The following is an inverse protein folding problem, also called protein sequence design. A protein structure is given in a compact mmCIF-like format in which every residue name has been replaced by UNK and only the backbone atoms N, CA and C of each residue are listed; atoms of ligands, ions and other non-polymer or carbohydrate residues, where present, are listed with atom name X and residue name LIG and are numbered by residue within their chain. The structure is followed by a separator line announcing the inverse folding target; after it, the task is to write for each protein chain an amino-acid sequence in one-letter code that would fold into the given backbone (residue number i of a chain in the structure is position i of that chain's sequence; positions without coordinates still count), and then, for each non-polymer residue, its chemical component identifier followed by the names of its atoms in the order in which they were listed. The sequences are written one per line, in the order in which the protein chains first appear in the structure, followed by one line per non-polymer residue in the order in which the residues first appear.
data_IF_568756554769
#
_entry.id   IF_568756554769
#
_cell.length_a   1.000
_cell.length_b   1.000
_cell.length_c   1.000
_cell.angle_alpha   90.00
_cell.angle_beta   90.00
_cell.angle_gamma   90.00
#
_symmetry.space_group_name_H-M   'P 1'
#
loop_
_entity.id
_entity.type
_entity.pdbx_description
1 polymer ?
#
# COMPACT_ATOMS: atom_id res chain seq x y z
N UNK A 1 17.87 -14.85 8.06
CA UNK A 1 17.81 -15.35 9.38
C UNK A 1 17.32 -16.58 10.04
N UNK A 2 18.25 -17.41 10.26
CA UNK A 2 17.20 -18.59 10.49
C UNK A 2 18.01 -19.30 12.06
N UNK A 3 16.50 -19.28 12.38
CA UNK A 3 16.50 -19.61 14.12
C UNK A 3 17.43 -21.48 14.11
N UNK A 4 17.60 -21.85 15.18
CA UNK A 4 18.33 -23.15 15.30
C UNK A 4 17.78 -23.47 16.53
N UNK A 5 16.51 -23.24 16.52
CA UNK A 5 15.54 -23.79 17.32
C UNK A 5 14.34 -24.01 17.22
N UNK A 6 13.24 -24.57 16.96
CA UNK A 6 12.00 -24.30 17.02
C UNK A 6 10.88 -25.00 18.39
N UNK A 7 9.81 -24.19 18.70
CA UNK A 7 9.32 -24.54 20.01
C UNK A 7 9.08 -25.97 20.15
N UNK A 8 8.68 -26.88 19.07
CA UNK A 8 8.75 -28.52 19.33
C UNK A 8 10.60 -28.87 19.46
N UNK A 9 11.33 -28.35 19.19
CA UNK A 9 12.79 -28.40 19.65
C UNK A 9 12.68 -28.13 20.80
N UNK A 10 12.71 -27.59 21.42
CA UNK A 10 12.44 -26.92 22.89
C UNK A 10 11.99 -28.08 23.97
N UNK A 11 10.62 -28.02 23.40
CA UNK A 11 9.74 -28.99 24.28
C UNK A 11 9.98 -30.56 23.83
N UNK A 12 10.67 -30.63 23.13
CA UNK A 12 10.95 -32.61 22.91
C UNK A 12 12.59 -32.57 23.31
N UNK A 13 13.05 -31.42 24.22
CA UNK A 13 14.28 -31.85 24.54
C UNK A 13 14.60 -32.39 25.56
N UNK A 14 15.47 -33.78 25.76
CA UNK A 14 15.57 -34.39 26.51
C UNK A 14 17.14 -34.34 27.44
N UNK A 15 17.38 -33.91 28.66
CA UNK A 15 18.59 -33.72 29.17
C UNK A 15 18.94 -34.92 29.31
N UNK A 16 20.28 -35.69 29.49
CA UNK A 16 21.40 -36.40 29.92
C UNK A 16 21.64 -35.84 31.57
N UNK A 17 21.09 -36.77 32.77
CA UNK A 17 21.21 -36.52 33.74
C UNK A 17 23.33 -37.03 34.02
N UNK A 18 23.25 -35.57 35.14
CA UNK A 18 25.19 -36.06 35.15
C UNK A 18 24.92 -36.13 36.75
N UNK A 19 26.01 -36.34 37.38
CA UNK A 19 26.42 -36.40 39.23
C UNK A 19 26.20 -35.26 39.68
N UNK A 20 26.55 -33.94 39.04
CA UNK A 20 26.73 -32.77 39.48
C UNK A 20 26.06 -31.93 38.00
N UNK A 21 25.04 -31.98 38.31
CA UNK A 21 23.74 -31.05 37.06
C UNK A 21 22.66 -30.04 38.19
N UNK A 22 21.86 -29.48 36.84
CA UNK A 22 21.01 -28.47 37.32
C UNK A 22 19.90 -29.41 37.83
N UNK A 23 18.89 -28.59 38.81
CA UNK A 23 17.49 -29.46 39.18
C UNK A 23 17.03 -29.72 37.95
N UNK A 24 16.55 -31.05 37.36
CA UNK A 24 15.70 -31.07 36.40
C UNK A 24 14.06 -29.95 36.40
N UNK A 25 13.32 -29.99 37.70
CA UNK A 25 12.35 -28.76 37.50
C UNK A 25 12.63 -27.39 37.83
N UNK A 26 13.64 -26.80 37.87
CA UNK A 26 14.25 -25.52 37.44
C UNK A 26 14.34 -25.38 36.11
N UNK A 27 15.40 -26.49 35.77
CA UNK A 27 15.53 -26.23 34.22
C UNK A 27 14.16 -26.10 33.57
N UNK A 28 13.14 -26.90 33.64
CA UNK A 28 11.84 -27.53 32.85
C UNK A 28 11.07 -26.15 33.35
N UNK A 29 11.13 -25.16 34.38
CA UNK A 29 10.22 -24.19 34.43
C UNK A 29 10.77 -22.83 33.69
N UNK A 30 12.01 -23.05 33.95
CA UNK A 30 13.01 -22.07 32.47
C UNK A 30 12.61 -22.33 31.03
N UNK A 31 12.40 -23.58 31.22
CA UNK A 31 12.45 -23.64 29.16
C UNK A 31 10.53 -23.87 28.95
N UNK A 32 9.48 -23.09 29.65
CA UNK A 32 8.52 -23.15 29.68
C UNK A 32 8.74 -22.27 29.41
N UNK A 33 9.24 -21.25 30.04
CA UNK A 33 9.16 -19.70 29.89
C UNK A 33 9.95 -19.57 28.43
N UNK A 34 10.91 -19.64 27.98
CA UNK A 34 11.33 -19.95 26.34
C UNK A 34 10.70 -20.54 25.29
N UNK A 35 9.88 -21.54 25.97
CA UNK A 35 9.32 -21.86 25.22
C UNK A 35 7.67 -21.01 24.53
N UNK A 36 7.22 -20.37 25.51
CA UNK A 36 5.92 -19.48 25.12
C UNK A 36 6.83 -18.48 24.71
N UNK A 37 7.77 -17.43 25.06
CA UNK A 37 8.96 -16.64 23.68
C UNK A 37 9.28 -16.91 22.69
N UNK A 38 9.40 -18.39 22.14
CA UNK A 38 9.36 -19.06 21.09
C UNK A 38 7.99 -18.98 20.05
N UNK A 39 7.52 -19.29 20.97
CA UNK A 39 5.62 -19.33 20.12
C UNK A 39 5.31 -17.39 19.94
N UNK A 40 5.66 -17.04 20.78
CA UNK A 40 5.03 -15.97 20.74
C UNK A 40 6.11 -15.02 18.99
N UNK A 41 7.19 -15.47 18.75
CA UNK A 41 8.07 -15.10 18.12
C UNK A 41 7.45 -15.71 16.63
N UNK A 42 7.19 -17.33 16.84
CA UNK A 42 6.54 -17.84 15.69
C UNK A 42 4.99 -16.82 15.29
N UNK A 43 4.65 -16.67 16.76
CA UNK A 43 3.06 -15.71 16.05
C UNK A 43 3.27 -14.75 15.27
N UNK A 44 3.80 -13.78 16.07
CA UNK A 44 4.72 -12.08 15.12
C UNK A 44 5.40 -12.55 13.46
N UNK A 45 6.21 -13.52 13.77
CA UNK A 45 6.93 -13.87 12.18
C UNK A 45 5.47 -14.10 11.49
N UNK A 46 4.56 -15.12 11.49
CA UNK A 46 3.49 -15.44 10.82
C UNK A 46 2.73 -14.06 11.00
N UNK A 47 2.23 -13.23 11.68
CA UNK A 47 1.71 -12.11 11.50
C UNK A 47 2.36 -11.04 10.80
N UNK A 48 3.76 -10.79 10.66
CA UNK A 48 4.72 -10.08 9.67
C UNK A 48 4.40 -10.61 8.12
N UNK A 49 4.81 -11.38 8.27
CA UNK A 49 4.47 -12.41 6.71
C UNK A 49 3.11 -12.58 6.18
N UNK A 50 1.81 -12.69 6.75
CA UNK A 50 0.69 -11.81 6.09
C UNK A 50 0.55 -10.64 5.52
N UNK A 51 0.53 -9.69 6.88
CA UNK A 51 0.80 -8.25 6.73
C UNK A 51 1.92 -8.15 5.44
N UNK A 52 2.80 -8.60 4.61
CA UNK A 52 3.74 -8.42 3.80
C UNK A 52 3.06 -9.05 2.44
N UNK A 53 2.45 -10.10 2.96
CA UNK A 53 1.80 -10.61 1.45
C UNK A 53 0.54 -9.33 1.41
N UNK A 54 -0.17 -9.17 1.94
CA UNK A 54 -1.36 -8.06 1.91
C UNK A 54 -0.22 -6.57 1.62
N UNK A 55 0.30 -5.93 2.33
CA UNK A 55 0.91 -4.95 1.80
C UNK A 55 0.91 -5.47 0.12
N UNK A 56 2.23 -6.23 -0.24
CA UNK A 56 2.52 -6.42 -1.40
C UNK A 56 0.98 -6.44 -2.06
N UNK A 57 0.18 -7.17 -2.43
CA UNK A 57 -0.50 -7.03 -3.07
C UNK A 57 -1.41 -5.94 -3.03
N UNK A 58 -1.41 -5.04 -2.43
CA UNK A 58 -2.13 -3.69 -2.27
C UNK A 58 -1.50 -2.68 -3.42
N UNK A 59 -0.04 -2.89 -3.21
CA UNK A 59 0.75 -2.51 -3.74
C UNK A 59 0.69 -2.70 -5.50
N UNK A 60 0.72 -3.97 -5.81
CA UNK A 60 0.65 -4.60 -7.26
C UNK A 60 -0.97 -3.91 -7.71
N UNK A 61 -1.97 -3.74 -6.63
CA UNK A 61 -3.31 -3.08 -7.63
C UNK A 61 -3.23 -1.83 -7.52
N UNK A 62 -2.65 -1.07 -6.82
CA UNK A 62 -2.47 0.50 -6.80
C UNK A 62 -1.42 0.71 -8.13
N UNK A 63 -0.21 -0.27 -8.24
CA UNK A 63 0.49 -0.11 -9.27
C UNK A 63 -0.03 -0.37 -11.19
N UNK A 64 -1.60 -1.52 -10.70
CA UNK A 64 -2.10 -1.85 -12.26
C UNK A 64 -3.32 -0.30 -12.04
N UNK A 65 -3.96 0.21 -10.87
CA UNK A 65 -4.34 1.37 -11.25
C UNK A 65 -4.10 2.66 -11.78
N UNK A 66 -2.86 3.17 -11.36
CA UNK A 66 -1.92 3.68 -11.67
C UNK A 66 -1.81 3.68 -13.20
N UNK A 67 -1.29 2.53 -13.64
CA UNK A 67 -0.70 2.67 -15.09
C UNK A 67 -1.98 2.35 -16.04
N UNK A 68 -3.24 1.78 -15.61
CA UNK A 68 -4.60 1.75 -16.25
C UNK A 68 -4.66 3.19 -15.99
N UNK A 69 -4.58 4.48 -15.51
CA UNK A 69 -5.13 5.32 -15.25
C UNK A 69 -3.59 6.70 -16.58
N UNK A 70 -2.65 6.15 -15.97
CA UNK A 70 -1.69 6.68 -17.00
C UNK A 70 -1.95 6.23 -18.43
N UNK A 71 -1.97 5.22 -19.18
CA UNK A 71 -3.31 4.75 -20.08
C UNK A 71 -4.02 5.66 -20.59
N UNK A 72 -5.32 5.68 -19.59
CA UNK A 72 -5.84 6.56 -20.18
C UNK A 72 -5.58 7.84 -20.44
N UNK A 73 -4.99 8.61 -19.79
CA UNK A 73 -4.06 10.08 -19.80
C UNK A 73 -3.65 10.09 -21.01
N UNK A 74 -2.47 8.84 -21.42
CA UNK A 74 -1.57 9.09 -22.62
C UNK A 74 -2.41 8.76 -24.18
N UNK A 75 -3.51 7.84 -23.76
CA UNK A 75 -4.90 7.96 -24.79
C UNK A 75 -5.52 8.80 -25.04
N UNK A 76 -5.98 9.57 -24.30
CA UNK A 76 -6.48 10.81 -24.21
C UNK A 76 -5.24 11.31 -25.37
N UNK A 77 -4.20 11.72 -24.73
CA UNK A 77 -2.99 12.75 -25.43
C UNK A 77 -3.11 12.15 -26.34
N UNK A 78 -2.85 10.75 -26.95
CA UNK A 78 -2.35 10.67 -28.09
C UNK A 78 -3.68 10.87 -29.14
N UNK A 79 -5.15 10.94 -28.65
CA UNK A 79 -6.25 11.37 -29.30
C UNK A 79 -6.48 12.94 -29.59
N UNK A 80 -5.73 13.51 -29.10
CA UNK A 80 -5.30 15.05 -28.89
C UNK A 80 -4.16 15.16 -29.94
N UNK A 81 -3.28 14.39 -30.26
CA UNK A 81 -2.26 14.35 -31.41
C UNK A 81 -2.74 14.05 -32.88
N UNK A 82 -3.46 13.05 -32.55
CA UNK A 82 -4.09 12.44 -33.83
C UNK A 82 -5.17 13.25 -34.83
N UNK A 83 -5.66 14.31 -34.12
CA UNK A 83 -6.54 15.23 -35.02
C UNK A 83 -6.56 16.78 -34.20
N UNK A 84 -6.04 17.86 -34.63
CA UNK A 84 -5.39 18.88 -34.19
C UNK A 84 -6.99 19.62 -34.45
N UNK A 85 -7.86 19.20 -34.94
CA UNK A 85 -9.47 19.95 -35.86
C UNK A 85 -9.98 19.79 -34.57
N UNK A 86 -10.10 18.29 -33.87
CA UNK A 86 -11.05 18.39 -32.46
C UNK A 86 -10.55 18.95 -31.27
N UNK A 87 -8.98 19.03 -30.88
CA UNK A 87 -8.71 19.54 -29.87
C UNK A 87 -9.19 21.25 -30.09
N UNK A 88 -9.21 22.12 -31.27
CA UNK A 88 -9.97 23.35 -31.63
C UNK A 88 -10.93 23.40 -31.31
N UNK A 89 -11.73 22.24 -31.74
CA UNK A 89 -13.14 22.62 -31.82
C UNK A 89 -14.07 22.95 -29.95
N UNK A 90 -12.96 21.87 -29.26
CA UNK A 90 -13.40 21.46 -27.61
C UNK A 90 -12.78 22.72 -26.93
N UNK A 91 -11.76 23.53 -27.41
CA UNK A 91 -11.33 24.51 -27.09
C UNK A 91 -12.29 26.04 -27.38
N UNK A 92 -12.54 25.68 -28.81
CA UNK A 92 -13.97 26.83 -29.62
C UNK A 92 -15.23 26.82 -28.71
N UNK A 93 -15.50 25.56 -27.99
CA UNK A 93 -17.06 25.77 -27.45
C UNK A 93 -16.50 25.84 -25.69
N UNK A 94 -15.29 25.70 -25.32
CA UNK A 94 -15.15 26.08 -24.15
C UNK A 94 -15.07 28.05 -24.20
N UNK A 95 -14.52 28.54 -25.57
CA UNK A 95 -14.31 29.98 -25.66
C UNK A 95 -15.64 30.24 -25.85
N UNK A 96 -16.54 29.78 -26.65
CA UNK A 96 -17.97 30.25 -26.57
C UNK A 96 -18.86 30.29 -25.51
N UNK A 97 -18.80 29.22 -24.76
CA UNK A 97 -19.07 29.31 -23.14
C UNK A 97 -18.26 30.27 -22.65
N UNK A 98 -17.40 30.38 -22.25
CA UNK A 98 -16.75 31.57 -21.80
C UNK A 98 -17.59 33.07 -21.87
N UNK A 99 -16.99 33.02 -23.36
CA UNK A 99 -17.51 34.28 -24.07
C UNK A 99 -19.13 34.81 -23.54
N UNK A 100 -20.19 33.48 -23.68
CA UNK A 100 -21.90 33.67 -23.38
C UNK A 100 -21.68 33.94 -21.92
N UNK A 101 -20.28 33.34 -20.77
CA UNK A 101 -20.70 33.90 -19.39
C UNK A 101 -20.33 35.21 -19.02
N UNK A 102 -19.48 35.70 -20.18
CA UNK A 102 -18.74 37.38 -20.12
C UNK A 102 -19.93 37.96 -20.26
N UNK A 103 -20.64 37.72 -21.91
CA UNK A 103 -21.55 38.66 -22.27
C UNK A 103 -22.69 38.85 -21.06
N UNK A 104 -23.35 37.42 -20.37
CA UNK A 104 -23.97 37.61 -19.25
C UNK A 104 -23.77 38.28 -17.86
N UNK A 105 -22.42 38.52 -17.56
CA UNK A 105 -21.87 39.23 -16.56
C UNK A 105 -22.17 41.01 -16.60
N UNK A 106 -21.45 41.16 -17.97
CA UNK A 106 -22.00 42.73 -18.58
C UNK A 106 -23.51 42.68 -18.08
N UNK A 107 -24.14 42.06 -19.09
CA UNK A 107 -26.02 42.37 -18.61
C UNK A 107 -26.21 42.70 -17.52
N UNK A 108 -25.65 41.80 -16.56
CA UNK A 108 -25.92 42.30 -14.76
C UNK A 108 -24.77 43.14 -14.01
N UNK A 109 -24.21 44.09 -15.12
CA UNK A 109 -23.56 45.68 -15.12
C UNK A 109 -22.19 44.64 -14.09
N UNK A 110 -21.59 43.59 -13.95
CA UNK A 110 -20.49 42.88 -13.44
C UNK A 110 -18.89 43.36 -14.68
N UNK A 111 -18.25 43.95 -14.58
CA UNK A 111 -17.04 44.21 -15.48
C UNK A 111 -16.34 42.95 -15.31
N UNK A 112 -16.50 41.53 -16.21
CA UNK A 112 -14.92 40.44 -16.05
C UNK A 112 -13.75 40.90 -15.75
N UNK A 113 -13.50 42.07 -16.87
CA UNK A 113 -12.30 42.15 -16.89
C UNK A 113 -11.75 42.93 -15.39
N UNK A 114 -12.41 43.36 -14.39
CA UNK A 114 -12.28 43.70 -12.84
C UNK A 114 -12.47 42.88 -11.87
N UNK A 115 -12.53 41.60 -12.09
CA UNK A 115 -12.56 40.59 -11.20
C UNK A 115 -10.79 40.21 -11.27
N UNK A 116 -10.34 40.49 -10.04
CA UNK A 116 -9.00 40.01 -9.68
C UNK A 116 -8.73 39.21 -9.25
#
# INVERSE_FOLDING_TARGET
MKLQLTSKDILNKEFSKDVKGYSANEVDSFLDKVLNDYRMIDGVVKGLESQLIELKKQNQTLRLEISKKDAELSGNHNQFLANPDIVHLDNLDLLKKISKYEKKLYQMGVDPSKIK
#
